data_IF_796470601794
#
_entry.id   IF_796470601794
#
_cell.length_a   1.000
_cell.length_b   1.000
_cell.length_c   1.000
_cell.angle_alpha   90.00
_cell.angle_beta   90.00
_cell.angle_gamma   90.00
#
_symmetry.space_group_name_H-M   'P 1'
#
loop_
_entity.id
_entity.type
_entity.pdbx_description
1 polymer ?
#
# COMPACT_ATOMS: atom_id res chain seq x y z
N UNK A 1 -3.87 9.31 14.42
CA UNK A 1 -3.67 9.76 13.16
C UNK A 1 -3.84 9.21 12.15
N UNK A 2 -4.79 9.29 11.02
CA UNK A 2 -5.58 8.51 10.16
C UNK A 2 -5.00 8.35 8.78
N UNK A 3 -5.05 7.74 8.12
CA UNK A 3 -5.13 7.98 6.41
C UNK A 3 -5.94 7.50 5.64
N UNK A 4 -5.94 7.77 4.60
CA UNK A 4 -6.87 7.10 3.66
C UNK A 4 -6.02 6.29 2.50
N UNK A 5 -6.86 5.35 2.28
CA UNK A 5 -6.86 5.11 0.89
C UNK A 5 -8.04 5.07 -0.64
N UNK A 6 -7.89 5.22 -1.81
CA UNK A 6 -8.92 5.33 -2.22
C UNK A 6 -8.37 5.09 -4.09
N UNK A 7 -9.19 4.37 -4.75
CA UNK A 7 -8.69 4.06 -5.97
C UNK A 7 -9.61 4.10 -7.15
N UNK A 8 -11.31 4.52 -6.88
CA UNK A 8 -11.96 4.69 -7.59
C UNK A 8 -11.98 6.21 -8.74
N UNK A 9 -11.96 7.13 -7.81
CA UNK A 9 -12.07 8.64 -8.14
C UNK A 9 -11.13 9.43 -6.68
N UNK A 10 -10.68 10.30 -7.54
CA UNK A 10 -9.71 11.29 -6.70
C UNK A 10 -10.22 12.30 -5.88
N UNK A 11 -10.00 12.07 -4.49
CA UNK A 11 -10.26 13.04 -3.56
C UNK A 11 -9.84 14.15 -3.23
N UNK A 12 -10.04 15.57 -3.33
CA UNK A 12 -9.29 16.70 -3.30
C UNK A 12 -8.76 17.29 -1.89
N UNK A 13 -7.40 17.61 -1.92
CA UNK A 13 -6.39 17.55 -1.08
C UNK A 13 -7.04 17.91 0.44
N UNK A 14 -7.97 19.21 0.34
CA UNK A 14 -8.82 20.51 0.71
C UNK A 14 -10.24 19.06 1.59
N UNK A 15 -10.71 18.54 0.70
CA UNK A 15 -11.69 17.55 1.52
C UNK A 15 -11.00 16.96 2.32
N UNK A 16 -10.00 15.99 1.76
CA UNK A 16 -9.16 15.08 3.23
C UNK A 16 -8.74 15.56 4.02
N UNK A 17 -8.70 17.17 4.28
CA UNK A 17 -7.85 17.68 5.45
C UNK A 17 -8.83 18.44 5.96
N UNK A 18 -10.02 18.74 5.53
CA UNK A 18 -11.43 19.06 6.28
C UNK A 18 -12.01 17.66 6.52
N UNK A 19 -11.65 16.66 6.37
CA UNK A 19 -12.73 15.33 7.25
C UNK A 19 -11.37 14.75 8.24
N UNK A 20 -10.69 15.80 8.40
CA UNK A 20 -9.46 15.39 9.65
C UNK A 20 -8.68 14.54 9.33
N UNK A 21 -8.45 14.03 8.70
CA UNK A 21 -7.47 12.74 7.72
C UNK A 21 -6.11 13.70 7.70
N UNK A 22 -5.55 13.20 7.78
CA UNK A 22 -3.51 13.42 8.38
C UNK A 22 -2.91 13.15 6.76
N UNK A 23 -3.58 12.22 6.15
CA UNK A 23 -2.59 11.85 4.31
C UNK A 23 -3.38 10.95 3.92
N UNK A 24 -2.75 10.25 2.91
CA UNK A 24 -3.50 9.15 2.09
C UNK A 24 -1.99 8.44 1.86
N UNK A 25 -2.35 7.50 1.17
CA UNK A 25 -2.03 5.79 0.48
C UNK A 25 -2.40 6.42 -0.74
N UNK A 26 -0.97 6.44 -1.60
CA UNK A 26 -1.33 6.70 -2.94
C UNK A 26 -0.75 5.28 -4.13
N UNK A 27 -1.36 5.69 -5.13
CA UNK A 27 -1.39 4.20 -6.05
C UNK A 27 0.24 4.33 -6.61
N UNK A 28 1.24 3.76 -6.86
CA UNK A 28 2.54 3.59 -7.66
C UNK A 28 2.16 2.58 -8.80
N UNK A 29 0.74 2.48 -9.17
CA UNK A 29 0.79 1.10 -9.42
C UNK A 29 -0.21 2.04 -11.45
N UNK A 30 -0.05 0.80 -11.90
CA UNK A 30 -1.06 1.29 -13.65
C UNK A 30 -2.39 1.20 -13.29
N UNK A 31 -2.93 1.68 -14.63
CA UNK A 31 -4.68 1.27 -14.51
C UNK A 31 -4.59 -0.41 -14.97
N UNK A 32 -5.10 -1.41 -14.42
CA UNK A 32 -5.33 -2.76 -15.40
C UNK A 32 -6.54 -2.42 -16.41
N UNK A 33 -6.91 -3.20 -17.05
CA UNK A 33 -7.42 -2.92 -18.36
C UNK A 33 -8.88 -3.36 -17.99
N UNK A 34 -9.88 -2.59 -18.37
CA UNK A 34 -10.97 -2.43 -18.12
C UNK A 34 -11.56 -1.98 -16.62
N UNK A 35 -10.43 -0.87 -15.85
CA UNK A 35 -11.13 -0.33 -14.73
C UNK A 35 -11.32 0.94 -15.34
N UNK A 36 -12.21 2.23 -14.34
CA UNK A 36 -12.35 3.46 -14.99
C UNK A 36 -12.18 4.17 -13.69
N UNK A 37 -10.76 4.26 -13.30
CA UNK A 37 -10.31 5.09 -12.32
C UNK A 37 -9.46 6.14 -12.75
N UNK A 38 -9.60 7.69 -11.73
CA UNK A 38 -8.88 8.74 -12.92
C UNK A 38 -7.63 8.57 -11.27
N UNK A 39 -7.37 8.05 -10.58
CA UNK A 39 -6.59 8.38 -9.72
C UNK A 39 -4.95 6.93 -9.88
N UNK A 40 -5.25 6.59 -10.50
CA UNK A 40 -3.70 5.31 -10.79
C UNK A 40 -3.31 5.80 -11.93
N UNK A 41 -1.97 5.77 -12.14
CA UNK A 41 -1.32 6.61 -11.45
C UNK A 41 -1.09 7.47 -10.23
N UNK A 42 -0.88 7.99 -9.31
CA UNK A 42 -0.92 9.27 -8.83
C UNK A 42 0.44 10.03 -9.16
N UNK A 43 -0.36 11.23 -9.69
CA UNK A 43 0.64 12.27 -10.43
C UNK A 43 1.15 13.38 -8.90
N UNK A 44 2.29 13.78 -10.07
CA UNK A 44 3.42 14.92 -9.67
C UNK A 44 2.47 15.98 -8.76
N UNK A 45 1.63 16.47 -9.67
CA UNK A 45 0.94 17.39 -9.10
C UNK A 45 -0.34 17.50 -7.81
N UNK A 46 -0.52 16.43 -7.92
CA UNK A 46 -1.31 15.81 -7.05
C UNK A 46 -0.71 15.29 -5.49
N UNK A 47 0.70 14.91 -5.80
CA UNK A 47 1.27 14.89 -4.46
C UNK A 47 1.95 15.94 -4.10
N UNK A 48 2.37 17.06 -4.63
CA UNK A 48 2.61 18.68 -4.46
C UNK A 48 1.59 18.86 -3.80
N UNK A 49 0.15 19.03 -4.11
CA UNK A 49 -1.36 19.05 -3.61
C UNK A 49 -1.06 18.57 -2.52
N UNK A 50 -1.13 17.63 -1.84
CA UNK A 50 -1.39 16.61 -0.66
C UNK A 50 -0.25 17.30 0.16
N UNK A 51 1.02 17.92 0.08
CA UNK A 51 2.43 18.21 0.67
C UNK A 51 1.87 19.37 0.76
N UNK A 52 1.34 20.49 0.41
CA UNK A 52 0.72 21.83 -0.05
C UNK A 52 -0.25 22.22 0.95
N UNK A 53 -1.20 21.04 1.27
CA UNK A 53 -2.39 20.79 2.48
C UNK A 53 -1.50 20.30 3.85
N UNK A 54 -0.25 20.15 3.96
CA UNK A 54 0.52 19.87 4.93
C UNK A 54 -0.18 17.93 5.37
N UNK A 55 -0.79 17.36 4.10
CA UNK A 55 -0.92 15.92 4.46
C UNK A 55 0.06 15.25 3.82
N UNK A 56 0.10 13.99 4.45
CA UNK A 56 1.21 13.07 4.68
C UNK A 56 1.05 11.94 3.48
N UNK A 57 1.83 11.70 2.91
CA UNK A 57 1.82 10.63 1.55
C UNK A 57 2.82 9.41 1.56
N UNK A 58 1.93 8.16 1.60
CA UNK A 58 2.74 6.93 1.95
C UNK A 58 2.66 6.28 0.07
N UNK A 59 3.72 5.50 -0.42
CA UNK A 59 3.13 4.49 -1.32
C UNK A 59 2.83 3.01 -1.36
N UNK A 60 1.62 3.23 -2.28
CA UNK A 60 1.32 1.47 -2.07
C UNK A 60 1.66 1.05 -3.99
N UNK A 61 1.37 -0.39 -4.22
CA UNK A 61 1.35 -1.22 -5.22
C UNK A 61 0.46 -1.61 -5.35
N UNK A 62 -0.60 -1.84 -6.03
CA UNK A 62 -1.71 -2.54 -6.74
C UNK A 62 -2.09 -3.01 -7.87
N UNK A 63 -2.05 -3.68 -8.96
CA UNK A 63 -2.56 -3.88 -10.39
C UNK A 63 -3.17 -4.52 -10.49
N UNK A 64 -3.46 -5.91 -10.59
CA UNK A 64 -4.30 -7.14 -10.29
C UNK A 64 -5.24 -6.75 -9.22
N UNK A 65 -6.25 -7.85 -9.90
CA UNK A 65 -7.21 -7.89 -8.35
C UNK A 65 -7.67 -9.49 -8.92
N UNK A 66 -8.06 -10.41 -7.90
CA UNK A 66 -8.71 -11.58 -7.36
C UNK A 66 -9.97 -11.21 -8.28
N UNK A 67 -10.27 -12.42 -8.66
CA UNK A 67 -11.26 -13.04 -10.13
C UNK A 67 -11.58 -11.72 -11.15
N UNK A 68 -10.72 -10.84 -11.11
CA UNK A 68 -10.89 -10.10 -12.70
C UNK A 68 -9.78 -11.12 -13.78
N UNK A 69 -10.08 -11.01 -14.76
CA UNK A 69 -8.75 -11.37 -16.09
C UNK A 69 -7.80 -10.84 -15.54
N UNK A 70 -7.19 -9.82 -15.09
CA UNK A 70 -5.91 -9.05 -14.46
C UNK A 70 -5.40 -9.87 -13.00
N UNK A 71 -5.40 -11.12 -12.37
CA UNK A 71 -5.36 -11.64 -11.56
C UNK A 71 -4.18 -10.86 -10.29
N UNK A 72 -4.42 -11.21 -9.37
CA UNK A 72 -3.62 -10.78 -8.39
C UNK A 72 -2.18 -10.69 -8.21
N UNK A 73 -1.51 -9.73 -8.08
CA UNK A 73 -0.05 -9.29 -8.72
C UNK A 73 0.74 -10.80 -8.32
N UNK A 74 0.68 -10.96 -7.06
CA UNK A 74 1.86 -12.04 -6.67
C UNK A 74 1.53 -13.64 -7.40
N UNK A 75 0.76 -13.67 -8.22
CA UNK A 75 0.73 -14.84 -9.18
C UNK A 75 1.75 -14.59 -10.20
N UNK A 76 2.34 -13.91 -10.05
CA UNK A 76 3.28 -13.59 -11.54
C UNK A 76 4.55 -14.28 -10.61
N UNK A 77 4.78 -14.53 -9.94
CA UNK A 77 5.89 -15.03 -8.52
C UNK A 77 7.21 -13.81 -9.21
N UNK A 78 8.16 -14.43 -9.14
CA UNK A 78 9.29 -14.00 -8.96
C UNK A 78 9.70 -12.60 -10.28
N UNK A 79 9.58 -13.40 -11.55
CA UNK A 79 9.19 -12.36 -12.95
C UNK A 79 8.32 -11.39 -12.93
N UNK A 80 7.20 -11.34 -12.04
CA UNK A 80 5.87 -10.23 -12.26
C UNK A 80 6.35 -9.94 -11.08
N UNK A 81 6.92 -9.91 -9.82
CA UNK A 81 7.88 -9.39 -8.57
C UNK A 81 8.61 -8.02 -9.51
N UNK A 82 9.63 -8.60 -9.90
CA UNK A 82 10.96 -7.63 -10.87
C UNK A 82 10.25 -6.83 -11.62
N UNK A 83 9.16 -7.48 -12.65
CA UNK A 83 8.09 -6.14 -13.32
C UNK A 83 7.29 -5.19 -13.19
N UNK A 84 6.70 -5.45 -10.93
CA UNK A 84 6.02 -4.56 -10.56
C UNK A 84 7.03 -3.79 -9.99
N UNK A 85 7.91 -4.06 -9.15
CA UNK A 85 8.59 -3.13 -8.66
C UNK A 85 9.62 -2.21 -9.84
N UNK A 86 10.04 -2.58 -10.79
CA UNK A 86 10.28 -1.59 -12.03
C UNK A 86 9.31 -0.26 -12.24
N UNK A 87 7.80 -1.14 -12.36
CA UNK A 87 6.66 0.04 -12.38
C UNK A 87 6.65 0.84 -11.24
N UNK A 88 6.60 0.50 -10.33
CA UNK A 88 6.65 1.00 -9.23
C UNK A 88 7.53 2.43 -8.76
N UNK A 89 8.47 1.95 -8.81
CA UNK A 89 9.78 2.69 -8.73
C UNK A 89 9.94 3.73 -9.69
N UNK A 90 9.76 3.22 -11.05
CA UNK A 90 9.31 4.50 -11.87
C UNK A 90 8.35 5.72 -11.58
N UNK A 91 7.14 5.29 -11.36
CA UNK A 91 5.85 5.83 -11.10
C UNK A 91 5.88 6.68 -9.61
N UNK A 92 6.48 6.61 -8.54
CA UNK A 92 6.90 6.43 -7.38
C UNK A 92 7.89 7.76 -7.69
N UNK A 93 8.86 7.81 -8.40
CA UNK A 93 9.82 8.79 -8.89
C UNK A 93 9.44 9.52 -9.48
N UNK A 94 8.44 9.39 -10.48
CA UNK A 94 7.37 10.23 -11.50
C UNK A 94 6.83 11.41 -10.86
N UNK A 95 6.35 10.98 -9.65
CA UNK A 95 5.54 11.98 -8.77
C UNK A 95 6.29 12.12 -7.59
N UNK A 96 7.36 12.06 -7.42
CA UNK A 96 8.11 13.36 -6.57
C UNK A 96 8.48 12.10 -5.53
N UNK A 97 8.25 10.58 -5.06
CA UNK A 97 8.58 10.40 -4.07
C UNK A 97 10.12 10.12 -3.44
N UNK A 98 10.71 10.52 -2.38
CA UNK A 98 12.05 9.81 -2.05
C UNK A 98 12.58 8.27 -1.94
N UNK A 99 13.48 8.77 -2.92
CA UNK A 99 14.59 6.99 -2.55
C UNK A 99 14.61 6.38 -1.09
N UNK A 100 13.97 6.78 -0.06
CA UNK A 100 14.32 6.68 1.26
C UNK A 100 12.88 5.99 1.93
N UNK A 101 11.56 6.51 1.10
CA UNK A 101 10.54 5.89 1.17
C UNK A 101 10.22 4.25 1.07
N UNK A 102 9.85 3.47 2.06
CA UNK A 102 9.30 2.06 0.62
C UNK A 102 7.90 2.76 0.37
N UNK A 103 7.51 1.36 -0.55
CA UNK A 103 6.70 0.84 -1.33
C UNK A 103 6.27 -0.16 -0.62
N UNK A 104 4.89 -0.33 -0.34
CA UNK A 104 3.87 -1.05 0.15
C UNK A 104 3.15 -2.05 -1.08
N UNK A 105 3.19 -3.10 -1.16
CA UNK A 105 3.03 -4.13 -2.27
C UNK A 105 1.89 -4.97 -1.96
N UNK A 106 0.49 -5.11 -2.40
CA UNK A 106 -0.43 -5.51 -2.15
C UNK A 106 -0.92 -7.01 -2.51
N UNK A 107 -0.70 -7.80 -1.12
CA UNK A 107 -1.56 -9.38 -1.13
C UNK A 107 -3.10 -9.29 -0.83
N UNK A 108 -3.73 -8.66 -2.07
CA UNK A 108 -5.29 -8.33 -1.71
C UNK A 108 -6.62 -9.37 -1.54
N UNK A 109 -5.63 -10.47 -1.12
CA UNK A 109 -6.78 -11.90 -0.94
C UNK A 109 -6.49 -12.48 0.30
N UNK A 110 -7.71 -13.58 0.55
CA UNK A 110 -6.96 -14.38 1.61
C UNK A 110 -6.21 -15.41 1.10
N UNK A 111 -5.22 -15.71 1.06
CA UNK A 111 -4.20 -16.40 0.79
C UNK A 111 -4.13 -17.63 1.99
N UNK A 112 -3.73 -18.81 1.89
CA UNK A 112 -3.00 -19.93 2.60
C UNK A 112 -1.69 -19.76 2.90
N UNK A 113 -0.97 -20.46 3.86
CA UNK A 113 0.34 -20.60 3.88
C UNK A 113 1.51 -21.00 2.44
N UNK A 114 0.42 -22.23 1.97
CA UNK A 114 1.07 -22.90 0.78
C UNK A 114 1.26 -22.02 -0.59
N UNK A 115 0.41 -20.70 -0.78
CA UNK A 115 0.16 -20.10 -1.49
C UNK A 115 1.35 -19.19 -1.36
N UNK A 116 1.43 -18.86 0.19
CA UNK A 116 2.45 -17.91 0.83
C UNK A 116 3.92 -18.48 0.24
N UNK A 117 4.06 -19.60 0.38
CA UNK A 117 5.68 -20.51 0.76
C UNK A 117 5.74 -20.82 -1.55
N UNK A 118 4.70 -20.48 -1.81
CA UNK A 118 4.87 -21.25 -2.92
C UNK A 118 5.31 -20.31 -4.28
N UNK A 119 4.69 -18.88 -4.33
CA UNK A 119 4.33 -17.81 -4.86
C UNK A 119 4.54 -16.27 -4.44
N UNK A 120 3.87 -16.28 -3.49
CA UNK A 120 3.93 -14.97 -3.24
C UNK A 120 5.38 -14.70 -2.67
N UNK A 121 5.92 -15.52 -2.02
CA UNK A 121 7.46 -15.10 -1.30
C UNK A 121 8.30 -14.87 -2.71
N UNK A 122 7.90 -15.88 -3.44
CA UNK A 122 9.07 -15.60 -4.64
C UNK A 122 8.96 -14.02 -5.72
N UNK A 123 7.55 -13.87 -5.69
CA UNK A 123 7.06 -12.68 -5.88
C UNK A 123 7.61 -11.44 -5.22
N UNK A 124 7.34 -11.25 -3.64
CA UNK A 124 8.25 -10.52 -3.18
C UNK A 124 10.05 -10.35 -2.82
N UNK A 125 10.53 -11.67 -3.42
CA UNK A 125 12.04 -11.71 -3.62
C UNK A 125 12.55 -11.18 -5.01
N UNK A 126 11.22 -11.60 -5.95
CA UNK A 126 11.53 -10.39 -7.23
C UNK A 126 11.19 -8.95 -7.30
N UNK A 127 10.34 -8.40 -6.30
CA UNK A 127 10.57 -6.74 -5.68
C UNK A 127 11.48 -6.60 -5.29
N UNK A 128 12.58 -7.14 -4.33
CA UNK A 128 13.34 -7.37 -3.59
C UNK A 128 14.54 -6.95 -4.32
N UNK A 129 14.58 -7.44 -5.36
CA UNK A 129 15.73 -7.70 -6.47
C UNK A 129 16.03 -6.64 -7.13
N UNK A 130 15.17 -5.45 -7.15
CA UNK A 130 14.91 -4.28 -7.66
C UNK A 130 15.26 -3.30 -6.65
N UNK A 131 13.77 -3.37 -5.86
CA UNK A 131 13.78 -2.05 -4.59
C UNK A 131 14.58 -2.23 -3.29
N UNK A 132 14.99 -3.65 -3.51
CA UNK A 132 15.78 -3.83 -1.89
C UNK A 132 14.83 -4.25 -0.90
N UNK A 133 14.91 -5.13 -0.01
CA UNK A 133 14.30 -5.34 1.13
C UNK A 133 13.80 -4.33 2.06
N UNK A 134 14.52 -3.50 2.48
CA UNK A 134 14.80 -2.33 3.17
C UNK A 134 13.82 -1.44 2.64
N UNK A 135 13.01 -1.21 1.85
CA UNK A 135 12.11 -0.42 1.14
C UNK A 135 10.90 -1.12 0.84
N UNK A 136 11.08 -2.37 0.64
CA UNK A 136 9.66 -3.44 0.39
C UNK A 136 9.08 -3.69 1.78
N UNK A 137 7.24 -3.29 1.37
CA UNK A 137 6.67 -2.98 2.30
C UNK A 137 5.16 -4.35 1.73
N UNK A 138 4.51 -4.67 2.67
CA UNK A 138 3.47 -5.20 1.96
C UNK A 138 1.81 -4.96 2.79
N UNK A 139 1.36 -4.97 1.81
CA UNK A 139 0.01 -5.00 2.24
C UNK A 139 -0.82 -5.78 2.32
N UNK A 140 -1.85 -6.44 3.65
CA UNK A 140 -2.00 -7.60 3.34
C UNK A 140 -2.80 -8.13 4.28
N UNK A 141 -3.16 -9.60 4.76
CA UNK A 141 -4.23 -9.92 6.22
C UNK A 141 -2.72 -9.97 7.31
N UNK A 142 -3.19 -10.29 8.19
CA UNK A 142 -2.11 -10.69 9.40
C UNK A 142 -1.56 -11.60 9.47
N UNK A 143 -1.75 -12.82 8.81
CA UNK A 143 -1.01 -13.64 8.86
C UNK A 143 0.30 -13.22 7.70
N UNK A 144 -0.14 -13.21 6.46
CA UNK A 144 0.63 -12.29 5.22
C UNK A 144 1.73 -11.63 5.91
N UNK A 145 1.37 -10.72 6.83
CA UNK A 145 2.48 -9.10 7.68
C UNK A 145 3.56 -10.45 8.12
N UNK A 146 2.63 -11.08 9.16
CA UNK A 146 3.58 -12.31 9.87
C UNK A 146 4.75 -13.25 9.30
N UNK A 147 4.12 -13.58 7.80
CA UNK A 147 5.17 -14.49 7.08
C UNK A 147 5.97 -13.82 6.07
N UNK A 148 5.99 -12.33 6.10
CA UNK A 148 6.63 -11.44 5.29
C UNK A 148 7.76 -11.38 6.15
N UNK A 149 7.41 -10.94 6.88
CA UNK A 149 8.58 -10.25 8.36
C UNK A 149 9.89 -11.43 8.68
N UNK A 150 9.00 -12.44 8.95
CA UNK A 150 9.47 -14.17 9.60
C UNK A 150 10.32 -14.55 8.25
N UNK A 151 10.01 -14.58 6.91
CA UNK A 151 10.97 -14.52 5.86
C UNK A 151 11.73 -13.44 5.47
N UNK A 152 11.79 -12.54 5.70
CA UNK A 152 13.05 -11.64 5.65
C UNK A 152 12.67 -10.57 4.47
N UNK A 153 11.51 -10.96 4.00
CA UNK A 153 11.02 -10.42 2.89
C UNK A 153 10.77 -8.84 2.66
N UNK A 154 10.36 -8.10 3.84
CA UNK A 154 10.14 -6.26 4.17
C UNK A 154 11.02 -6.23 5.23
N UNK A 155 11.08 -4.41 5.34
CA UNK A 155 12.09 -4.13 5.62
C UNK A 155 11.20 -3.62 7.22
N UNK A 156 12.24 -2.80 7.66
CA UNK A 156 11.93 -2.42 9.33
C UNK A 156 12.05 -0.84 8.86
N UNK A 157 11.03 -0.41 9.81
CA UNK A 157 11.03 0.85 10.32
C UNK A 157 11.70 1.50 11.11
N UNK A 158 12.19 2.77 11.15
CA UNK A 158 12.98 3.25 12.66
C UNK A 158 12.13 3.43 13.37
N UNK A 159 10.75 3.00 13.40
CA UNK A 159 10.20 3.11 14.71
C UNK A 159 10.54 1.67 15.12
N UNK A 160 11.38 1.76 16.61
CA UNK A 160 11.58 0.50 17.14
C UNK A 160 10.27 -0.55 17.38
N UNK A 161 10.70 -1.79 16.96
CA UNK A 161 9.67 -2.90 16.84
C UNK A 161 8.46 -3.16 15.96
N UNK A 162 8.94 -2.13 14.67
CA UNK A 162 7.93 -1.71 13.75
C UNK A 162 8.81 -2.16 12.05
N UNK A 163 7.77 -2.87 11.14
CA UNK A 163 8.23 -3.28 10.04
C UNK A 163 7.55 -2.38 8.95
N UNK A 164 8.03 -2.52 7.55
CA UNK A 164 6.73 -2.39 6.26
C UNK A 164 5.56 -3.20 6.12
N UNK A 165 4.65 -3.32 7.15
CA UNK A 165 3.46 -4.16 7.14
C UNK A 165 2.00 -3.20 7.21
N UNK A 166 1.10 -3.41 6.30
CA UNK A 166 0.02 -2.48 6.28
C UNK A 166 -0.96 -3.35 6.55
N UNK A 167 -1.31 -3.92 7.55
CA UNK A 167 -2.24 -4.68 7.65
C UNK A 167 -4.10 -4.79 7.47
N UNK A 168 -4.58 -5.17 6.75
CA UNK A 168 -6.13 -4.63 6.46
C UNK A 168 -7.17 -5.72 7.49
N UNK A 169 -7.55 -5.19 7.97
CA UNK A 169 -8.89 -6.26 9.53
C UNK A 169 -9.73 -6.95 8.10
N UNK A 170 -9.36 -6.95 6.63
CA UNK A 170 -10.01 -8.01 5.92
C UNK A 170 -9.25 -9.15 5.96
N UNK A 171 -10.24 -10.11 6.03
CA UNK A 171 -9.33 -11.72 6.09
C UNK A 171 -8.89 -11.77 7.26
N UNK A 172 -8.52 -11.04 8.25
CA UNK A 172 -7.65 -11.12 9.66
C UNK A 172 -8.06 -11.66 10.77
N UNK A 173 -9.62 -12.45 10.80
CA UNK A 173 -10.26 -12.83 11.30
C UNK A 173 -10.12 -12.25 12.73
N UNK A 174 -9.76 -10.94 12.73
CA UNK A 174 -10.02 -10.16 14.44
C UNK A 174 -8.64 -10.26 14.65
N UNK A 175 -7.89 -11.35 14.45
CA UNK A 175 -5.54 -10.65 14.45
C UNK A 175 -5.38 -9.47 14.22
N UNK A 176 -4.42 -9.02 15.06
CA UNK A 176 -3.56 -7.90 14.74
C UNK A 176 -1.82 -8.34 14.41
N UNK A 177 -1.24 -7.81 13.80
CA UNK A 177 0.27 -8.48 13.49
C UNK A 177 0.31 -6.92 14.28
N UNK A 178 1.39 -7.18 15.61
CA UNK A 178 1.79 -6.11 16.14
C UNK A 178 3.23 -5.09 15.76
N UNK A 179 3.52 -5.02 15.01
CA UNK A 179 5.05 -5.01 13.91
C UNK A 179 4.42 -4.04 12.71
N UNK A 180 3.23 -4.10 12.58
CA UNK A 180 2.63 -3.50 11.81
C UNK A 180 2.83 -1.93 11.74
N UNK A 181 2.91 -1.22 10.94
CA UNK A 181 2.98 0.32 10.77
C UNK A 181 1.63 0.82 10.45
N UNK A 182 1.11 0.43 9.92
CA UNK A 182 -0.15 0.90 8.91
C UNK A 182 -1.39 -0.24 9.66
N UNK A 183 -2.64 0.06 9.86
CA UNK A 183 -3.75 -1.09 9.84
C UNK A 183 -5.16 -0.64 9.25
N UNK A 184 -5.37 -0.98 8.78
CA UNK A 184 -6.81 -0.76 7.13
C UNK A 184 -8.19 -1.08 8.29
N UNK A 185 -8.79 -0.31 8.93
CA UNK A 185 -9.82 -0.19 10.06
C UNK A 185 -11.23 -0.34 9.95
N UNK A 186 -11.17 0.63 8.18
CA UNK A 186 -12.51 0.89 7.65
C UNK A 186 -11.74 0.28 6.06
N UNK A 187 -12.77 -0.78 5.60
CA UNK A 187 -12.50 -1.90 4.20
C UNK A 187 -14.12 -1.49 3.31
N UNK A 188 -14.08 -0.50 2.25
CA UNK A 188 -14.97 0.02 1.89
C UNK A 188 -15.28 -1.41 0.84
N UNK A 189 -16.61 -1.79 0.85
CA UNK A 189 -17.07 -2.78 0.34
C UNK A 189 -18.88 -2.52 -0.34
N UNK A 190 -19.30 -3.00 -0.80
CA UNK A 190 -20.97 -2.87 -1.59
C UNK A 190 -21.90 -3.19 -0.44
N UNK A 191 -21.23 -3.68 0.62
CA UNK A 191 -22.04 -4.37 1.80
C UNK A 191 -21.45 -3.83 2.97
N UNK A 192 -20.39 -3.00 3.18
CA UNK A 192 -19.91 -1.86 4.03
C UNK A 192 -19.35 -0.83 3.80
N UNK A 193 -19.99 0.20 3.40
CA UNK A 193 -19.07 1.17 2.56
C UNK A 193 -18.42 2.06 3.25
N UNK A 194 -17.37 2.42 2.52
CA UNK A 194 -15.81 3.38 3.17
C UNK A 194 -16.63 4.75 3.73
N UNK A 195 -16.03 5.18 4.17
CA UNK A 195 -16.44 6.71 4.40
C UNK A 195 -16.91 8.00 3.29
N UNK A 196 -17.61 8.26 2.93
CA UNK A 196 -18.08 8.89 1.81
C UNK A 196 -17.31 10.35 1.49
N UNK A 197 -16.33 10.60 0.55
CA UNK A 197 -15.85 11.63 0.84
C UNK A 197 -15.69 12.21 -0.91
N UNK A 198 -15.72 13.54 -0.86
CA UNK A 198 -14.99 13.96 -2.64
C UNK A 198 -16.18 13.20 -3.27
N UNK A 199 -17.48 12.52 -3.33
CA UNK A 199 -18.55 11.57 -3.91
C UNK A 199 -17.77 10.24 -4.35
N UNK A 200 -17.06 9.47 -3.29
CA UNK A 200 -16.36 8.45 -3.85
C UNK A 200 -16.22 7.99 -1.86
N UNK A 201 -16.33 6.72 -1.50
CA UNK A 201 -15.92 5.94 -0.58
C UNK A 201 -14.76 5.61 -0.49
N UNK A 202 -13.98 5.89 1.05
CA UNK A 202 -12.21 5.53 0.87
C UNK A 202 -12.57 4.38 2.17
N UNK A 203 -11.17 3.97 1.98
CA UNK A 203 -10.91 3.02 2.97
C UNK A 203 -9.98 4.01 4.14
N UNK A 204 -10.33 3.73 5.46
CA UNK A 204 -9.24 4.34 6.66
C UNK A 204 -8.29 3.53 6.98
N UNK A 205 -7.31 3.86 7.72
CA UNK A 205 -6.21 3.64 7.82
C UNK A 205 -4.92 3.86 9.35
N UNK A 206 -5.00 3.29 10.63
CA UNK A 206 -4.94 3.81 11.62
C UNK A 206 -3.36 4.01 11.78
N UNK A 207 -2.79 4.62 11.65
CA UNK A 207 -0.92 4.78 11.70
C UNK A 207 -0.40 4.17 13.61
N UNK A 208 0.06 3.38 13.62
CA UNK A 208 0.64 2.72 14.64
C UNK A 208 1.84 3.04 14.97
N UNK A 209 2.83 3.60 13.92
CA UNK A 209 4.31 4.25 14.51
C UNK A 209 4.65 5.37 13.80
N UNK A 210 5.48 6.37 14.28
CA UNK A 210 6.11 7.28 14.19
C UNK A 210 6.58 7.26 12.85
N UNK A 211 7.46 6.67 12.31
CA UNK A 211 8.04 6.06 11.04
C UNK A 211 6.85 4.82 10.50
N UNK A 212 5.96 5.37 9.62
CA UNK A 212 5.25 4.55 9.07
C UNK A 212 5.26 4.92 7.70
N UNK A 213 6.54 4.76 6.98
CA UNK A 213 6.63 4.89 5.57
C UNK A 213 6.28 6.39 4.54
N UNK A 214 6.30 7.55 5.50
CA UNK A 214 5.51 8.23 5.12
C UNK A 214 6.53 9.39 4.22
N UNK A 215 6.42 9.81 3.21
CA UNK A 215 7.80 10.79 2.21
C UNK A 215 8.09 11.87 3.00
N UNK A 216 7.65 12.25 3.56
CA UNK A 216 8.74 13.62 4.48
C UNK A 216 9.09 13.51 5.89
N UNK A 217 9.48 12.03 6.26
CA UNK A 217 10.45 11.78 6.44
C UNK A 217 11.99 11.66 6.30
N UNK A 218 13.04 11.97 6.85
CA UNK A 218 14.47 11.80 6.64
C UNK A 218 14.35 10.76 7.74
N UNK A 219 15.13 9.77 6.56
CA UNK A 219 15.48 8.26 7.08
C UNK A 219 17.22 8.30 6.94
N UNK A 220 17.73 9.14 6.97
CA UNK A 220 19.02 9.69 6.66
C UNK A 220 19.91 8.46 5.44
#
# INVERSE_FOLDING_TARGET
MTLIDFSERLVAPDEIKAAGFDGALVYVSELRPGADFDFKPVTRDYADALRAAGLHIVSCYQYGKPGWPTPSDFTRGYDGGVADAQTALRLHAAAGGPDSAPIFFSVDEDIDVNTWKSVAVEWFRGINSVLGANRTGIYGHSRACAWAIGDGVVGRSTAAGHWWAWQTKAWSGGEREPRAVLYQSVVNTAANPGVLLGGTHVDVDEVLATDFGQWDLDRG
#
